data_IF_162248087777
#
_entry.id   IF_162248087777
#
_cell.length_a   1.000
_cell.length_b   1.000
_cell.length_c   1.000
_cell.angle_alpha   90.00
_cell.angle_beta   90.00
_cell.angle_gamma   90.00
#
_symmetry.space_group_name_H-M   'P 1'
#
loop_
_entity.id
_entity.type
_entity.pdbx_description
1 polymer ?
#
# COMPACT_ATOMS: atom_id res chain seq x y z
N UNK A 1 29.66 -11.31 -18.12
CA UNK A 1 29.33 -10.50 -17.47
C UNK A 1 30.01 -10.81 -16.39
N UNK A 2 30.80 -10.48 -15.13
CA UNK A 2 31.56 -11.23 -14.59
C UNK A 2 31.19 -10.08 -13.43
N UNK A 3 29.86 -10.57 -12.72
CA UNK A 3 29.71 -9.52 -11.11
C UNK A 3 31.03 -8.95 -9.79
N UNK A 4 30.91 -8.35 -9.19
CA UNK A 4 31.75 -8.16 -8.38
C UNK A 4 30.94 -8.39 -7.53
N UNK A 5 29.83 -8.70 -6.95
CA UNK A 5 29.48 -8.79 -5.87
C UNK A 5 29.52 -10.35 -5.47
N UNK A 6 29.52 -10.97 -4.08
CA UNK A 6 29.32 -11.74 -3.27
C UNK A 6 27.86 -12.26 -3.53
N UNK A 7 28.09 -13.61 -3.54
CA UNK A 7 26.93 -14.81 -3.07
C UNK A 7 25.64 -13.67 -2.48
N UNK A 8 26.61 -13.67 -1.20
CA UNK A 8 25.36 -12.96 -0.23
C UNK A 8 24.81 -11.26 -0.49
N UNK A 9 25.65 -10.98 -1.47
CA UNK A 9 25.60 -9.60 -2.38
C UNK A 9 24.03 -9.93 -3.19
N UNK A 10 24.08 -10.88 -4.01
CA UNK A 10 23.22 -11.15 -5.14
C UNK A 10 21.62 -11.38 -4.33
N UNK A 11 21.78 -12.31 -3.42
CA UNK A 11 20.90 -12.90 -2.28
C UNK A 11 20.22 -11.45 -1.85
N UNK A 12 20.80 -10.78 -1.45
CA UNK A 12 19.98 -9.45 -0.64
C UNK A 12 19.67 -8.51 -1.71
N UNK A 13 20.14 -8.00 -3.20
CA UNK A 13 19.78 -7.87 -4.30
C UNK A 13 17.95 -8.39 -4.77
N UNK A 14 17.90 -9.55 -4.84
CA UNK A 14 17.12 -10.45 -4.93
C UNK A 14 15.91 -10.48 -4.11
N UNK A 15 16.43 -10.60 -2.75
CA UNK A 15 15.42 -10.13 -1.95
C UNK A 15 15.06 -9.18 -1.13
N UNK A 16 15.70 -7.99 -1.98
CA UNK A 16 15.41 -6.64 -1.43
C UNK A 16 14.46 -6.27 -2.60
N UNK A 17 15.00 -6.64 -4.51
CA UNK A 17 13.47 -6.85 -5.17
C UNK A 17 11.78 -7.72 -4.67
N UNK A 18 12.27 -8.80 -4.01
CA UNK A 18 11.12 -9.33 -3.67
C UNK A 18 10.12 -8.51 -2.93
N UNK A 19 10.98 -7.87 -1.90
CA UNK A 19 10.16 -6.83 -0.84
C UNK A 19 9.96 -5.91 -1.45
N UNK A 20 10.51 -5.52 -2.40
CA UNK A 20 9.86 -4.08 -3.04
C UNK A 20 8.54 -4.18 -3.95
N UNK A 21 8.96 -5.47 -4.52
CA UNK A 21 7.43 -5.82 -5.53
C UNK A 21 6.13 -6.40 -4.60
N UNK A 22 6.74 -7.00 -3.31
CA UNK A 22 5.22 -7.09 -2.65
C UNK A 22 4.67 -6.00 -2.04
N UNK A 23 5.81 -5.26 -1.67
CA UNK A 23 4.95 -4.38 -0.68
C UNK A 23 4.34 -3.06 -1.56
N UNK A 24 4.92 -2.53 -2.71
CA UNK A 24 4.23 -2.19 -3.88
C UNK A 24 2.97 -2.97 -4.29
N UNK A 25 2.66 -4.13 -4.80
CA UNK A 25 1.67 -5.40 -4.75
C UNK A 25 0.15 -5.05 -3.58
N UNK A 26 1.24 -4.95 -2.51
CA UNK A 26 0.05 -4.63 -1.09
C UNK A 26 -0.28 -3.28 -1.06
N UNK A 27 0.43 -2.04 -1.37
CA UNK A 27 -0.30 -0.99 -1.44
C UNK A 27 -1.25 -0.69 -2.46
N UNK A 28 -1.03 -1.31 -3.84
CA UNK A 28 -1.74 -1.26 -4.87
C UNK A 28 -3.14 -1.65 -4.55
N UNK A 29 -3.21 -2.79 -3.90
CA UNK A 29 -4.39 -3.85 -3.72
C UNK A 29 -5.07 -3.38 -2.92
N UNK A 30 -7.01 -3.33 -3.28
CA UNK A 30 -7.76 -2.88 -2.78
C UNK A 30 -8.07 -4.00 -1.42
N UNK A 31 -7.68 -4.68 -0.89
CA UNK A 31 -7.58 -5.61 0.06
C UNK A 31 -7.30 -5.83 1.24
N UNK A 32 -7.23 -4.39 2.05
CA UNK A 32 -6.86 -4.15 3.47
C UNK A 32 -7.82 -4.31 4.26
N UNK A 33 -9.10 -4.14 3.60
CA UNK A 33 -10.41 -3.64 4.63
C UNK A 33 -11.40 -4.63 3.87
N UNK A 34 -12.23 -5.38 4.57
CA UNK A 34 -13.48 -6.20 3.81
C UNK A 34 -14.94 -5.78 4.41
N UNK A 35 -15.92 -5.72 4.25
CA UNK A 35 -17.20 -5.10 4.76
C UNK A 35 -18.32 -5.20 3.45
N UNK A 36 -19.20 -5.64 3.56
CA UNK A 36 -20.76 -5.34 3.59
C UNK A 36 -21.54 -4.38 3.00
N UNK A 37 -22.32 -4.23 2.09
CA UNK A 37 -23.02 -3.17 1.93
C UNK A 37 -24.81 -3.44 0.68
N UNK A 38 -25.49 -3.30 1.26
CA UNK A 38 -26.70 -3.39 0.26
C UNK A 38 -26.65 -4.65 -0.09
N UNK A 39 -26.40 -5.75 0.61
CA UNK A 39 -26.01 -7.53 -0.26
C UNK A 39 -24.42 -7.50 -0.65
N UNK A 40 -23.75 -6.74 -0.67
CA UNK A 40 -22.87 -7.14 -1.76
C UNK A 40 -21.69 -6.51 -1.13
N UNK A 41 -20.39 -7.69 -1.62
CA UNK A 41 -18.94 -6.97 -0.85
C UNK A 41 -18.56 -5.93 -1.13
N UNK A 42 -17.69 -5.16 -0.62
CA UNK A 42 -16.64 -4.06 -0.23
C UNK A 42 -15.82 -4.31 0.41
N UNK A 43 -15.34 -3.62 -0.53
CA UNK A 43 -13.44 -3.77 -0.30
C UNK A 43 -12.69 -1.84 -0.17
N UNK A 44 -12.03 -1.85 0.89
CA UNK A 44 -11.01 -0.63 1.34
C UNK A 44 -9.91 -0.75 0.74
N UNK A 45 -9.01 -0.35 -0.10
CA UNK A 45 -7.75 0.10 0.40
C UNK A 45 -7.22 1.46 1.03
N UNK A 46 -6.13 1.77 1.07
CA UNK A 46 -5.88 3.05 1.45
C UNK A 46 -6.11 4.24 0.34
N UNK A 47 -6.13 4.41 -0.54
CA UNK A 47 -6.43 5.23 -1.84
C UNK A 47 -7.33 4.72 -2.75
N UNK A 48 -7.81 3.26 -2.96
CA UNK A 48 -8.76 2.51 -3.13
C UNK A 48 -9.44 1.92 -3.04
N UNK A 49 -11.13 1.92 -3.55
CA UNK A 49 -12.41 1.07 -3.44
C UNK A 49 -12.53 -0.16 -4.35
N UNK A 50 -13.17 -0.93 -4.15
CA UNK A 50 -13.66 -1.68 -4.57
C UNK A 50 -15.00 -1.57 -4.24
N UNK A 51 -15.78 -1.67 -5.23
CA UNK A 51 -17.78 -1.90 -4.91
C UNK A 51 -18.34 -0.66 -4.08
N UNK A 52 -18.67 0.35 -5.15
CA UNK A 52 -19.25 1.72 -4.46
C UNK A 52 -20.81 2.21 -5.22
N UNK A 53 -21.71 2.79 -4.38
CA UNK A 53 -22.69 3.19 -4.68
C UNK A 53 -22.79 4.70 -5.97
N UNK A 54 -23.19 4.31 -6.96
CA UNK A 54 -23.96 5.28 -8.00
C UNK A 54 -25.34 5.00 -7.92
N UNK A 55 -26.06 6.69 -8.19
CA UNK A 55 -27.03 7.19 -8.27
C UNK A 55 -27.19 6.64 -9.77
N UNK A 56 -28.52 5.37 -10.32
CA UNK A 56 -29.00 5.53 -11.73
C UNK A 56 -30.07 6.13 -11.87
N UNK A 57 -29.94 6.95 -12.73
CA UNK A 57 -31.14 8.04 -12.86
C UNK A 57 -32.21 7.14 -13.60
N UNK A 58 -31.87 6.70 -14.08
CA UNK A 58 -33.15 5.54 -14.93
C UNK A 58 -33.94 4.51 -14.06
N UNK A 59 -33.38 4.33 -12.92
CA UNK A 59 -34.30 3.97 -11.87
C UNK A 59 -34.63 4.38 -10.64
N UNK A 60 -34.15 5.34 -10.43
CA UNK A 60 -34.27 6.68 -8.85
C UNK A 60 -33.78 5.78 -7.84
N UNK A 61 -32.58 5.21 -8.05
CA UNK A 61 -32.35 4.28 -6.78
C UNK A 61 -30.61 3.93 -6.82
N UNK A 62 -29.97 4.08 -5.72
CA UNK A 62 -28.40 3.76 -5.94
C UNK A 62 -28.62 2.46 -6.06
N UNK A 63 -27.25 1.97 -7.06
CA UNK A 63 -27.41 0.20 -7.54
C UNK A 63 -26.00 0.58 -6.90
N UNK A 64 -25.42 -0.69 -6.30
CA UNK A 64 -23.69 -0.98 -6.05
C UNK A 64 -23.10 -1.22 -7.07
N UNK A 65 -22.28 -0.71 -7.90
CA UNK A 65 -21.46 -0.91 -8.90
C UNK A 65 -19.94 -1.74 -8.49
N UNK A 66 -19.64 -3.34 -8.86
CA UNK A 66 -18.84 -3.82 -8.33
C UNK A 66 -17.62 -3.87 -9.82
N UNK A 67 -17.13 -2.66 -9.39
CA UNK A 67 -16.17 -2.55 -9.85
C UNK A 67 -14.99 -1.51 -8.89
N UNK A 68 -13.50 -2.09 -8.74
CA UNK A 68 -12.44 -1.13 -8.64
C UNK A 68 -12.14 -0.02 -9.04
N UNK A 69 -12.33 1.29 -8.28
CA UNK A 69 -11.61 2.39 -8.51
C UNK A 69 -10.58 3.07 -7.81
N UNK A 70 -9.81 4.23 -8.24
CA UNK A 70 -9.33 5.70 -7.32
C UNK A 70 -10.07 6.91 -6.45
N UNK A 71 -9.96 6.80 -5.93
CA UNK A 71 -10.78 8.11 -5.41
C UNK A 71 -10.41 8.94 -6.46
N UNK A 72 -11.85 10.01 -6.93
CA UNK A 72 -10.98 11.05 -7.78
C UNK A 72 -10.61 12.06 -7.23
N UNK A 73 -10.28 12.19 -6.06
CA UNK A 73 -9.50 13.18 -5.74
C UNK A 73 -8.46 12.80 -4.17
N UNK A 74 -7.65 13.38 -4.00
CA UNK A 74 -6.71 12.82 -2.09
C UNK A 74 -8.00 13.37 -1.62
N UNK A 75 -8.52 14.54 -1.54
CA UNK A 75 -9.54 14.89 -0.38
C UNK A 75 -10.75 14.02 -0.67
N UNK A 76 -10.78 13.23 -1.46
CA UNK A 76 -12.14 11.75 -1.22
C UNK A 76 -11.81 11.10 -0.88
N UNK A 77 -10.88 10.67 -0.19
CA UNK A 77 -10.17 9.72 0.50
C UNK A 77 -10.90 9.78 1.93
N UNK A 78 -11.76 9.16 2.88
CA UNK A 78 -12.77 9.37 3.94
C UNK A 78 -11.98 9.93 5.43
N UNK A 79 -11.00 9.42 5.55
CA UNK A 79 -9.88 10.06 6.45
C UNK A 79 -8.74 10.28 6.32
N UNK A 80 -8.46 11.46 7.26
CA UNK A 80 -7.00 11.95 7.16
C UNK A 80 -5.81 10.81 7.85
N UNK A 81 -6.30 10.15 8.51
CA UNK A 81 -5.48 8.83 8.62
C UNK A 81 -4.97 8.04 7.29
N UNK A 82 -6.23 7.58 6.96
CA UNK A 82 -5.88 7.03 5.16
C UNK A 82 -5.24 7.69 4.51
N UNK A 83 -5.32 9.02 4.78
CA UNK A 83 -4.01 10.20 3.18
C UNK A 83 -2.91 10.00 3.93
N UNK A 84 -2.47 10.05 5.31
CA UNK A 84 -1.43 9.86 5.41
C UNK A 84 -0.66 8.82 5.73
N UNK A 85 -1.64 6.91 5.64
CA UNK A 85 -1.53 6.30 5.62
C UNK A 85 -0.69 6.08 3.84
N UNK A 86 -1.35 6.40 3.06
CA UNK A 86 -1.23 6.72 1.54
C UNK A 86 0.26 7.12 1.58
N UNK A 87 -0.01 8.32 2.03
CA UNK A 87 1.71 9.09 1.91
C UNK A 87 2.72 8.23 2.39
N UNK A 88 2.47 7.79 3.46
CA UNK A 88 3.96 7.45 4.10
C UNK A 88 4.64 5.56 3.50
N UNK A 89 2.85 5.13 3.37
CA UNK A 89 3.68 3.65 3.00
C UNK A 89 3.98 3.97 1.40
N UNK A 90 3.62 5.03 0.33
CA UNK A 90 3.57 4.90 -1.05
C UNK A 90 5.07 5.47 -0.91
N UNK A 91 5.45 6.29 0.11
CA UNK A 91 6.92 6.41 -0.03
C UNK A 91 7.78 5.70 0.20
N UNK A 92 7.00 4.72 1.45
CA UNK A 92 8.17 3.52 1.83
C UNK A 92 8.70 2.60 1.00
N UNK A 93 7.22 2.50 0.06
CA UNK A 93 7.25 1.91 -1.37
C UNK A 93 8.77 2.32 -2.48
N UNK A 94 8.42 3.50 -2.64
CA UNK A 94 9.29 4.23 -3.35
C UNK A 94 10.72 4.34 -3.31
N UNK A 95 10.98 4.16 -1.45
CA UNK A 95 12.70 3.94 -0.70
C UNK A 95 12.87 2.50 -1.37
N UNK A 96 12.04 1.14 -1.16
CA UNK A 96 12.26 0.27 -1.35
C UNK A 96 12.55 -0.38 -2.96
N UNK A 97 11.88 0.34 -3.58
CA UNK A 97 12.10 0.12 -4.94
C UNK A 97 13.52 0.78 -6.04
N UNK A 98 13.92 2.16 -4.92
CA UNK A 98 14.83 2.96 -5.41
C UNK A 98 16.18 1.71 -4.65
N UNK A 99 16.17 1.19 -3.67
CA UNK A 99 17.27 0.41 -3.34
C UNK A 99 17.28 -1.15 -4.16
N UNK A 100 16.02 -1.93 -4.51
CA UNK A 100 15.94 -2.62 -5.45
C UNK A 100 16.56 -2.55 -6.98
N UNK A 101 16.19 -1.18 -7.40
CA UNK A 101 16.45 -1.45 -8.52
C UNK A 101 18.17 -0.71 -8.65
N UNK A 102 18.59 0.05 -7.54
CA UNK A 102 20.11 0.31 -7.28
C UNK A 102 21.20 -1.33 -7.35
N UNK A 103 20.43 -2.17 -6.62
CA UNK A 103 20.71 -3.58 -6.21
C UNK A 103 21.34 -4.47 -7.31
N UNK A 104 19.75 -4.35 -8.11
CA UNK A 104 19.82 -5.23 -9.47
C UNK A 104 20.68 -4.42 -10.56
N UNK A 105 21.26 -3.17 -10.66
CA UNK A 105 21.68 -2.44 -11.72
C UNK A 105 23.20 -3.23 -10.97
N UNK A 106 23.43 -3.11 -9.80
CA UNK A 106 25.26 -3.84 -9.20
C UNK A 106 25.33 -4.84 -9.39
N UNK A 107 24.22 -5.99 -9.81
CA UNK A 107 23.92 -7.03 -10.43
C UNK A 107 24.92 -7.35 -11.50
N UNK A 108 24.70 -5.96 -12.64
CA UNK A 108 24.90 -5.99 -14.07
C UNK A 108 26.22 -5.45 -14.30
N UNK A 109 26.49 -4.58 -13.54
CA UNK A 109 28.00 -3.88 -13.44
C UNK A 109 28.20 -3.38 -12.51
N UNK A 110 29.74 -4.60 -12.68
CA UNK A 110 30.84 -4.73 -11.63
C UNK A 110 31.12 -3.00 -10.82
N UNK A 111 31.74 -2.66 -9.69
CA UNK A 111 32.22 -1.44 -9.25
C UNK A 111 30.95 -0.59 -8.89
N UNK A 112 29.65 -0.99 -8.97
CA UNK A 112 28.35 0.00 -8.57
C UNK A 112 28.50 -0.63 -7.07
N UNK A 113 28.62 -1.14 -6.59
CA UNK A 113 28.11 -1.51 -5.08
C UNK A 113 29.59 -1.85 -4.43
N UNK A 114 29.74 -0.05 -3.93
CA UNK A 114 30.87 -0.11 -2.73
C UNK A 114 30.61 -0.12 -1.22
N UNK A 115 31.20 -0.81 -0.32
CA UNK A 115 30.64 -1.05 1.04
C UNK A 115 29.80 0.45 1.53
N UNK A 116 30.65 2.18 0.98
CA UNK A 116 29.50 2.50 1.69
C UNK A 116 28.43 2.90 0.61
N UNK A 117 28.08 2.70 -0.34
CA UNK A 117 27.04 2.47 -1.06
C UNK A 117 25.80 1.81 -0.52
N UNK A 118 26.34 0.30 -0.21
CA UNK A 118 25.42 -0.93 0.64
C UNK A 118 25.12 -0.68 2.12
N UNK A 119 25.68 -0.03 2.83
CA UNK A 119 25.29 1.32 4.01
C UNK A 119 24.34 2.38 3.44
N UNK A 120 24.10 3.03 2.94
CA UNK A 120 23.57 3.95 2.76
C UNK A 120 22.12 3.13 2.36
N UNK A 121 22.32 2.03 1.70
CA UNK A 121 21.33 1.59 0.67
C UNK A 121 20.75 0.33 2.09
N UNK A 122 21.46 0.15 2.86
CA UNK A 122 20.47 -0.93 4.08
C UNK A 122 20.15 0.15 5.31
N UNK A 123 20.56 1.49 5.08
CA UNK A 123 19.95 2.80 5.89
C UNK A 123 18.27 3.13 4.90
N UNK A 124 18.20 3.22 3.77
CA UNK A 124 16.97 3.39 3.06
C UNK A 124 16.29 2.63 2.97
N UNK A 125 16.77 1.22 3.07
CA UNK A 125 15.79 0.32 3.23
C UNK A 125 15.11 0.28 4.79
N UNK A 126 15.46 0.36 5.41
CA UNK A 126 15.49 0.73 6.84
C UNK A 126 14.18 1.50 7.25
N UNK A 127 14.38 2.36 6.70
CA UNK A 127 13.56 3.90 6.59
C UNK A 127 12.50 3.67 6.14
N UNK A 128 12.49 3.32 4.31
CA UNK A 128 11.32 2.74 3.75
C UNK A 128 10.63 1.69 4.53
N UNK A 129 11.43 0.54 5.59
CA UNK A 129 10.45 -0.30 5.92
C UNK A 129 9.65 0.39 7.23
N UNK A 130 10.53 0.94 7.94
CA UNK A 130 9.97 1.79 9.21
C UNK A 130 8.36 3.06 8.38
N UNK A 131 8.30 2.93 7.16
CA UNK A 131 7.61 3.97 6.81
C UNK A 131 6.54 3.22 6.16
N UNK A 132 6.60 2.12 5.97
CA UNK A 132 5.54 1.27 5.41
C UNK A 132 4.99 0.61 6.79
N UNK A 133 5.85 0.04 7.56
CA UNK A 133 5.52 -0.34 8.95
C UNK A 133 4.30 0.88 10.01
N UNK A 134 4.77 2.07 9.26
CA UNK A 134 4.09 2.78 10.13
C UNK A 134 2.69 3.06 9.35
N UNK A 135 2.50 3.37 7.73
CA UNK A 135 1.31 3.21 7.45
C UNK A 135 0.20 2.00 7.59
N UNK A 136 1.13 0.79 7.95
CA UNK A 136 0.23 0.24 7.92
C UNK A 136 -0.47 0.09 9.54
N UNK A 137 0.17 0.63 10.54
CA UNK A 137 -0.49 0.90 11.81
C UNK A 137 -1.59 1.86 11.84
N UNK A 138 -1.18 2.58 11.51
CA UNK A 138 -2.37 4.04 11.03
C UNK A 138 -3.26 3.82 10.29
N UNK A 139 -3.69 3.02 9.11
CA UNK A 139 -4.88 2.25 8.93
C UNK A 139 -6.12 2.23 9.55
N UNK A 140 -5.70 1.30 10.63
CA UNK A 140 -7.00 1.11 11.25
C UNK A 140 -7.46 2.25 12.38
N UNK A 141 -6.71 3.18 12.26
CA UNK A 141 -7.01 4.36 13.02
C UNK A 141 -8.22 4.85 12.56
N UNK A 142 -8.35 4.88 10.71
CA UNK A 142 -9.99 4.99 10.07
C UNK A 142 -10.61 4.61 9.98
N UNK A 143 -10.91 3.78 10.93
CA UNK A 143 -11.81 2.60 10.63
C UNK A 143 -13.25 3.43 10.82
N UNK A 144 -13.29 4.37 11.63
CA UNK A 144 -14.08 5.00 12.35
C UNK A 144 -15.23 6.06 11.53
N UNK A 145 -14.05 6.28 10.36
CA UNK A 145 -15.24 7.06 8.67
C UNK A 145 -16.29 6.49 8.73
N UNK A 146 -17.54 7.40 7.88
CA UNK A 146 -18.79 7.08 7.79
C UNK A 146 -18.28 5.70 6.85
N UNK A 147 -17.62 5.50 5.96
CA UNK A 147 -17.63 5.16 4.95
C UNK A 147 -17.47 3.45 5.77
N UNK A 148 -16.94 3.45 6.33
CA UNK A 148 -16.29 2.29 7.25
C UNK A 148 -17.44 1.83 8.08
N UNK A 149 -18.37 2.65 8.69
CA UNK A 149 -19.55 2.53 9.91
C UNK A 149 -20.63 1.93 9.47
N UNK A 150 -20.83 2.55 7.77
CA UNK A 150 -22.09 1.95 7.32
C UNK A 150 -21.79 0.54 6.41
N UNK A 151 -20.85 0.25 6.41
CA UNK A 151 -20.17 -1.42 5.82
C UNK A 151 -19.61 -2.51 6.45
N UNK A 152 -19.58 -2.07 7.59
CA UNK A 152 -18.36 -2.61 8.55
C UNK A 152 -19.22 -2.68 10.20
N UNK A 153 -20.74 -2.11 9.63
CA UNK A 153 -21.23 -1.98 11.18
C UNK A 153 -21.28 -1.03 11.77
N UNK A 154 -22.10 0.25 12.22
CA UNK A 154 -22.29 1.35 12.76
C UNK A 154 -21.52 1.80 13.85
N UNK A 155 -21.35 0.54 15.00
CA UNK A 155 -20.20 0.52 16.19
C UNK A 155 -19.21 0.78 15.73
N UNK A 156 -18.59 0.41 14.53
CA UNK A 156 -16.70 0.64 13.83
C UNK A 156 -16.50 1.64 14.58
N UNK A 157 -14.90 1.53 15.22
CA UNK A 157 -14.40 2.36 15.54
C UNK A 157 -12.98 2.07 15.75
N UNK A 158 -12.03 2.91 15.88
CA UNK A 158 -10.54 2.82 15.62
C UNK A 158 -10.29 1.69 16.67
N UNK A 159 -9.80 0.48 15.65
CA UNK A 159 -9.03 -0.56 16.28
C UNK A 159 -10.38 -1.56 16.05
N UNK A 160 -11.45 -1.46 15.84
CA UNK A 160 -12.94 -1.78 16.42
C UNK A 160 -13.43 -1.94 15.35
N UNK A 161 -13.56 -3.62 14.65
CA UNK A 161 -14.76 -3.79 13.49
C UNK A 161 -15.83 -4.44 13.78
N UNK A 162 -16.96 -4.52 14.31
CA UNK A 162 -18.37 -5.20 14.49
C UNK A 162 -18.61 -5.65 12.90
N UNK A 163 -18.60 -7.38 12.84
CA UNK A 163 -18.91 -7.97 11.83
C UNK A 163 -20.35 -7.72 11.46
#
# INVERSE_FOLDING_TARGET
MASSLTCTGVIWALLSFLCAATSCVGFFMPYWLWGSQLGKPVSFGTFRRCSYPVHDESRQMMVMVEECGRYASFQGIPSTEWRISTIVTGLGCGLLLLVALTALMGCCVSELISRTVGRVAGGIQFLGGLLIGAGCALYPLGWDSEEVRQTCGYISGQFDLVP
#
